data_IF_680990355987
#
_entry.id   IF_680990355987
#
_cell.length_a   1.000
_cell.length_b   1.000
_cell.length_c   1.000
_cell.angle_alpha   90.00
_cell.angle_beta   90.00
_cell.angle_gamma   90.00
#
_symmetry.space_group_name_H-M   'P 1'
#
loop_
_entity.id
_entity.type
_entity.pdbx_description
1 polymer ?
#
# COMPACT_ATOMS: atom_id res chain seq x y z
N UNK A 1 11.31 -20.09 8.16
CA UNK A 1 10.76 -18.91 7.64
C UNK A 1 10.49 -18.73 6.52
N UNK A 2 10.82 -19.54 5.04
CA UNK A 2 10.04 -19.10 3.73
C UNK A 2 8.75 -20.16 4.04
N UNK A 3 8.62 -21.20 4.34
CA UNK A 3 7.08 -21.83 4.67
C UNK A 3 5.84 -20.72 5.16
N UNK A 4 6.50 -20.13 6.31
CA UNK A 4 5.89 -18.96 7.01
C UNK A 4 5.23 -17.64 6.14
N UNK A 5 6.21 -17.59 5.19
CA UNK A 5 6.03 -16.37 4.45
C UNK A 5 4.87 -16.52 3.56
N UNK A 6 5.15 -17.71 2.63
CA UNK A 6 4.04 -18.60 1.48
C UNK A 6 3.10 -18.49 1.99
N UNK A 7 2.89 -19.19 3.79
CA UNK A 7 1.55 -19.11 4.05
C UNK A 7 1.04 -17.78 4.43
N UNK A 8 1.14 -16.86 4.87
CA UNK A 8 1.05 -15.77 5.34
C UNK A 8 0.67 -14.67 3.84
N UNK A 9 1.18 -14.83 2.59
CA UNK A 9 0.89 -14.52 1.54
C UNK A 9 0.41 -15.14 0.85
N UNK A 10 -0.31 -16.33 1.02
CA UNK A 10 -1.83 -17.45 0.80
C UNK A 10 -2.74 -16.73 1.41
N UNK A 11 -2.74 -16.37 2.60
CA UNK A 11 -4.10 -15.51 3.42
C UNK A 11 -4.10 -14.02 2.73
N UNK A 12 -3.06 -13.23 2.87
CA UNK A 12 -2.96 -12.19 2.29
C UNK A 12 -4.05 -11.78 0.57
N UNK A 13 -4.30 -13.01 -0.02
CA UNK A 13 -5.06 -13.13 -1.06
C UNK A 13 -6.80 -12.81 -0.08
N UNK A 14 -6.96 -13.28 0.35
CA UNK A 14 -8.22 -13.04 1.06
C UNK A 14 -8.32 -11.91 2.18
N UNK A 15 -7.24 -10.91 2.29
CA UNK A 15 -7.20 -10.02 3.01
C UNK A 15 -7.48 -8.85 2.23
N UNK A 16 -6.66 -9.40 0.49
CA UNK A 16 -7.06 -7.80 -0.63
C UNK A 16 -8.49 -8.15 -0.78
N UNK A 17 -8.80 -9.01 -0.92
CA UNK A 17 -10.32 -9.08 -1.60
C UNK A 17 -11.39 -8.39 -0.24
N UNK A 18 -11.09 -8.97 0.88
CA UNK A 18 -11.83 -8.40 2.38
C UNK A 18 -12.17 -6.99 1.96
N UNK A 19 -10.26 -6.35 2.12
CA UNK A 19 -9.82 -5.05 1.83
C UNK A 19 -10.77 -3.92 0.96
N UNK A 20 -10.91 -4.70 -0.20
CA UNK A 20 -12.03 -4.25 -1.42
C UNK A 20 -13.07 -4.37 -0.69
N UNK A 21 -13.81 -5.58 -0.38
CA UNK A 21 -15.65 -5.60 -0.10
C UNK A 21 -15.56 -4.06 1.08
N UNK A 22 -14.26 -3.96 1.83
CA UNK A 22 -14.68 -2.84 3.12
C UNK A 22 -14.59 -1.66 2.56
N UNK A 23 -14.02 -1.78 1.34
CA UNK A 23 -13.67 -0.63 0.94
C UNK A 23 -14.88 -0.18 -0.26
N UNK A 24 -15.61 -0.61 -1.07
CA UNK A 24 -17.49 -0.93 -1.24
C UNK A 24 -18.08 -0.18 -0.29
N UNK A 25 -18.04 -0.86 0.96
CA UNK A 25 -19.24 -0.55 1.89
C UNK A 25 -18.75 1.05 2.61
N UNK A 26 -17.33 1.41 2.74
CA UNK A 26 -17.28 1.95 4.01
C UNK A 26 -16.93 4.01 2.93
N UNK A 27 -16.11 3.16 1.80
CA UNK A 27 -15.48 4.58 1.31
C UNK A 27 -14.04 3.32 0.77
N UNK A 28 -13.86 4.69 -0.20
CA UNK A 28 -12.21 4.03 -0.86
C UNK A 28 -11.62 4.81 -0.22
N UNK A 29 -11.45 6.02 0.30
CA UNK A 29 -10.67 6.82 0.44
C UNK A 29 -10.17 6.80 2.39
N UNK A 30 -11.68 6.65 3.06
CA UNK A 30 -11.09 5.93 4.53
C UNK A 30 -10.32 4.53 4.75
N UNK A 31 -10.54 3.51 3.71
CA UNK A 31 -9.84 2.13 3.90
C UNK A 31 -8.38 2.45 3.23
N UNK A 32 -7.93 3.63 1.98
CA UNK A 32 -6.55 3.65 1.78
C UNK A 32 -5.77 4.68 2.72
N UNK A 33 -6.90 5.15 3.28
CA UNK A 33 -5.94 6.32 4.63
C UNK A 33 -5.51 5.48 5.71
N UNK A 34 -6.39 4.29 6.35
CA UNK A 34 -6.10 3.03 6.98
C UNK A 34 -5.00 2.22 6.80
N UNK A 35 -4.91 1.76 5.61
CA UNK A 35 -3.94 1.37 5.64
C UNK A 35 -2.43 2.18 5.27
N UNK A 36 -2.63 2.96 5.23
CA UNK A 36 -1.41 4.12 4.85
C UNK A 36 -0.96 4.49 6.25
N UNK A 37 -1.79 5.07 7.25
CA UNK A 37 -1.38 5.27 8.41
C UNK A 37 -1.17 3.78 9.33
N UNK A 38 -1.95 2.93 8.56
CA UNK A 38 -1.68 1.17 9.66
C UNK A 38 0.03 0.86 9.49
N UNK A 39 0.51 1.09 8.14
CA UNK A 39 1.87 1.23 7.88
C UNK A 39 2.67 1.96 8.57
N UNK A 40 2.22 3.39 8.41
CA UNK A 40 3.31 4.10 9.22
C UNK A 40 3.50 3.98 10.57
N UNK A 41 2.28 3.49 11.38
CA UNK A 41 2.49 3.58 12.78
C UNK A 41 3.44 2.45 13.73
N UNK A 42 2.91 1.01 12.71
CA UNK A 42 3.87 -0.10 13.58
C UNK A 42 5.28 0.07 12.66
N UNK A 43 5.67 0.85 12.00
CA UNK A 43 6.90 0.48 11.06
C UNK A 43 8.32 -0.22 12.12
N UNK A 44 8.39 0.37 12.76
CA UNK A 44 9.34 0.29 13.49
C UNK A 44 9.60 -1.26 14.40
N UNK A 45 8.09 -1.34 15.01
CA UNK A 45 8.18 -2.84 15.51
C UNK A 45 8.30 -3.68 14.31
N UNK A 46 7.39 -3.95 13.46
CA UNK A 46 7.35 -4.76 12.38
C UNK A 46 8.99 -5.12 11.87
N UNK A 47 10.01 -3.89 11.71
CA UNK A 47 11.14 -4.14 11.45
C UNK A 47 11.91 -4.90 12.75
N UNK A 48 11.52 -4.66 14.10
CA UNK A 48 11.87 -5.83 15.16
C UNK A 48 11.64 -7.31 15.11
N UNK A 49 10.46 -6.99 14.37
CA UNK A 49 10.10 -8.72 14.64
C UNK A 49 10.62 -9.28 13.53
N UNK A 50 10.98 -8.51 12.67
CA UNK A 50 11.47 -9.18 11.21
C UNK A 50 12.86 -9.45 11.40
N UNK A 51 13.83 -8.54 12.31
CA UNK A 51 15.55 -8.85 12.61
C UNK A 51 15.36 -9.34 13.54
N UNK A 52 13.93 -10.03 14.19
CA UNK A 52 14.21 -10.82 15.79
C UNK A 52 14.96 -12.23 15.48
N UNK A 53 15.00 -12.77 14.10
CA UNK A 53 15.98 -13.98 14.34
C UNK A 53 14.81 -15.41 14.62
N UNK A 54 13.68 -15.15 15.37
CA UNK A 54 12.58 -15.98 15.66
C UNK A 54 11.38 -16.35 14.71
N UNK A 55 11.65 -17.45 13.86
CA UNK A 55 10.86 -17.86 12.92
C UNK A 55 9.23 -17.72 13.10
N UNK A 56 8.79 -17.25 14.48
CA UNK A 56 7.10 -17.05 14.54
C UNK A 56 7.12 -15.30 14.38
N UNK A 57 7.81 -14.24 15.10
CA UNK A 57 8.18 -12.81 15.25
C UNK A 57 8.09 -12.65 13.94
N UNK A 58 8.76 -13.65 13.32
CA UNK A 58 9.02 -12.88 11.63
C UNK A 58 7.82 -13.25 10.80
N UNK A 59 7.20 -14.34 11.09
CA UNK A 59 5.70 -14.82 10.20
C UNK A 59 4.65 -14.00 10.79
N UNK A 60 4.59 -13.47 11.82
CA UNK A 60 3.56 -12.45 12.56
C UNK A 60 3.65 -10.96 11.81
N UNK A 61 5.41 -10.92 12.08
CA UNK A 61 5.34 -9.38 10.83
C UNK A 61 4.79 -9.52 9.70
N UNK A 62 5.31 -10.38 9.46
CA UNK A 62 5.06 -10.83 7.02
C UNK A 62 3.36 -11.04 7.48
N UNK A 63 2.67 -11.62 8.41
CA UNK A 63 0.95 -11.55 8.29
C UNK A 63 0.19 -10.09 8.45
N UNK A 64 0.88 -9.69 9.40
CA UNK A 64 0.44 -7.92 9.64
C UNK A 64 1.16 -7.08 8.34
N UNK A 65 2.23 -6.86 8.40
CA UNK A 65 2.64 -6.00 7.25
C UNK A 65 1.53 -6.22 5.48
N UNK A 66 1.56 -7.82 5.05
CA UNK A 66 0.56 -7.93 4.10
C UNK A 66 -0.64 -8.11 4.49
N UNK A 67 -1.10 -8.03 5.72
CA UNK A 67 -2.28 -7.24 6.05
C UNK A 67 -2.78 -6.02 5.92
N UNK A 68 -2.25 -5.07 6.11
CA UNK A 68 -2.13 -3.36 6.40
C UNK A 68 -1.72 -3.67 4.44
N UNK A 69 -0.96 -4.18 3.74
CA UNK A 69 -0.92 -4.03 2.51
C UNK A 69 -1.87 -3.96 1.86
N UNK A 70 -2.51 -4.89 2.03
CA UNK A 70 -4.08 -5.62 1.48
C UNK A 70 -5.06 -4.14 1.63
N UNK A 71 -5.01 -3.46 2.72
CA UNK A 71 -5.96 -2.73 2.84
C UNK A 71 -5.65 -1.46 1.58
N UNK A 72 -4.65 -1.30 1.22
CA UNK A 72 -4.04 -0.26 -0.04
C UNK A 72 -4.93 -0.95 -0.77
N UNK A 73 -4.16 -1.94 -1.29
CA UNK A 73 -3.98 -2.93 -2.53
C UNK A 73 -5.08 -3.09 -2.94
N UNK A 74 -6.33 -3.69 -2.22
CA UNK A 74 -8.04 -3.77 -2.58
C UNK A 74 -8.30 -2.97 -3.48
N UNK A 75 -8.36 -1.91 -2.32
CA UNK A 75 -9.40 -0.54 -3.30
C UNK A 75 -8.39 0.08 -4.31
N UNK A 76 -7.42 -0.02 -4.41
CA UNK A 76 -6.40 0.75 -5.40
C UNK A 76 -6.85 0.96 -6.81
N UNK A 77 -6.88 -0.28 -7.02
CA UNK A 77 -7.44 -0.61 -8.89
C UNK A 77 -8.97 0.43 -9.01
N UNK A 78 -10.21 0.12 -8.38
CA UNK A 78 -11.11 0.74 -7.91
C UNK A 78 -10.84 2.43 -8.14
N UNK A 79 -9.79 3.12 -7.10
CA UNK A 79 -9.86 3.55 -6.96
C UNK A 79 -9.30 4.96 -7.75
N UNK A 80 -8.43 4.55 -8.43
CA UNK A 80 -7.81 4.89 -9.67
C UNK A 80 -8.79 5.02 -10.66
N UNK A 81 -9.32 3.68 -11.38
CA UNK A 81 -10.44 3.96 -12.16
C UNK A 81 -11.68 5.01 -11.81
N UNK A 82 -11.97 5.26 -10.70
CA UNK A 82 -12.98 6.43 -10.62
C UNK A 82 -12.59 7.57 -10.99
N UNK A 83 -10.95 7.89 -11.06
CA UNK A 83 -10.43 9.20 -11.20
C UNK A 83 -10.25 9.49 -12.87
N UNK A 84 -10.60 8.78 -13.47
CA UNK A 84 -10.36 9.00 -15.14
C UNK A 84 -11.92 8.91 -15.65
N UNK A 85 -12.08 9.80 -16.53
CA UNK A 85 -13.24 9.43 -17.25
C UNK A 85 -13.53 8.03 -18.42
N UNK A 86 -14.63 7.77 -18.70
CA UNK A 86 -15.14 6.64 -19.64
C UNK A 86 -14.26 6.67 -20.08
N UNK A 87 -14.03 7.45 -21.25
CA UNK A 87 -13.40 7.49 -22.62
C UNK A 87 -12.13 7.53 -22.17
N UNK A 88 -11.11 7.55 -21.29
CA UNK A 88 -9.60 7.54 -20.76
C UNK A 88 -9.31 6.66 -19.71
N UNK A 89 -10.41 5.67 -19.28
CA UNK A 89 -9.78 5.35 -17.94
C UNK A 89 -8.36 3.97 -18.23
N UNK A 90 -9.12 3.25 -18.98
CA UNK A 90 -7.42 2.03 -19.14
C UNK A 90 -6.27 2.52 -19.43
N UNK A 91 -6.18 3.47 -20.22
CA UNK A 91 -4.89 4.20 -20.60
C UNK A 91 -4.21 5.18 -19.82
N UNK A 92 -5.42 5.72 -19.16
CA UNK A 92 -4.75 6.60 -17.75
C UNK A 92 -4.50 6.10 -16.71
N UNK A 93 -5.50 5.05 -16.44
CA UNK A 93 -5.52 4.28 -15.26
C UNK A 93 -3.85 3.37 -15.30
N UNK A 94 -3.52 2.86 -16.33
CA UNK A 94 -2.15 1.94 -16.88
C UNK A 94 -1.13 3.04 -17.05
N UNK A 95 -1.12 4.13 -17.48
CA UNK A 95 0.03 4.87 -17.88
C UNK A 95 0.58 5.57 -16.10
N UNK A 96 -0.43 5.98 -15.41
CA UNK A 96 -0.26 6.07 -14.30
C UNK A 96 0.41 5.08 -13.32
N UNK A 97 -0.34 3.91 -12.95
CA UNK A 97 0.65 2.57 -13.19
C UNK A 97 1.68 2.40 -13.26
N UNK A 98 2.07 2.77 -14.58
CA UNK A 98 3.62 2.81 -14.82
C UNK A 98 4.05 3.64 -14.64
N UNK A 99 3.74 4.86 -14.56
CA UNK A 99 4.70 5.81 -14.07
C UNK A 99 4.86 5.31 -11.77
N UNK A 100 3.69 5.49 -11.99
CA UNK A 100 4.45 4.66 -10.12
C UNK A 100 4.97 3.79 -10.07
N UNK A 101 5.33 2.56 -10.71
CA UNK A 101 5.79 1.59 -10.82
C UNK A 101 7.26 1.29 -11.09
N UNK A 102 7.39 2.54 -11.75
CA UNK A 102 8.43 2.59 -12.37
C UNK A 102 9.68 3.91 -11.34
N UNK A 103 8.84 4.37 -10.67
CA UNK A 103 9.49 5.31 -9.84
C UNK A 103 9.12 5.08 -8.52
N UNK A 104 8.29 4.40 -7.90
CA UNK A 104 8.15 4.62 -6.53
C UNK A 104 8.82 2.44 -6.52
N UNK A 105 8.15 1.77 -7.55
CA UNK A 105 9.00 0.50 -7.31
C UNK A 105 9.93 0.10 -7.48
N UNK A 106 10.53 0.65 -8.45
CA UNK A 106 11.59 0.63 -9.40
C UNK A 106 13.04 1.11 -8.47
N UNK A 107 12.68 2.43 -8.07
CA UNK A 107 13.91 3.13 -7.46
C UNK A 107 13.78 2.97 -5.80
N UNK A 108 12.48 2.52 -5.16
CA UNK A 108 12.89 2.06 -4.06
C UNK A 108 13.58 1.69 -3.49
N UNK A 109 14.14 0.46 -4.02
CA UNK A 109 15.13 -0.74 -3.48
C UNK A 109 16.32 -0.19 -3.58
N UNK A 110 16.72 0.63 -4.37
CA UNK A 110 17.90 0.85 -4.48
C UNK A 110 18.19 2.26 -3.27
N UNK A 111 16.70 2.81 -3.67
CA UNK A 111 17.34 3.87 -2.05
C UNK A 111 17.04 3.65 -0.85
N UNK A 112 16.55 2.15 -0.48
CA UNK A 112 16.46 1.60 0.77
C UNK A 112 17.57 1.30 1.24
N UNK A 113 18.73 0.49 0.50
CA UNK A 113 19.90 -0.55 0.09
C UNK A 113 20.90 0.42 0.47
N UNK A 114 20.92 1.89 -0.12
CA UNK A 114 21.59 2.70 -0.10
C UNK A 114 21.71 3.75 1.29
N UNK A 115 20.22 4.05 1.97
CA UNK A 115 20.29 4.40 3.31
C UNK A 115 20.56 3.29 4.01
N UNK A 116 20.62 2.01 3.88
CA UNK A 116 21.10 0.98 5.10
C UNK A 116 22.34 1.53 5.07
N UNK A 117 23.27 1.09 4.15
CA UNK A 117 24.31 0.95 3.48
C UNK A 117 25.05 2.28 4.46
N UNK A 118 24.56 3.26 3.94
CA UNK A 118 25.22 4.53 4.90
C UNK A 118 24.82 4.47 6.33
N UNK A 119 24.35 3.72 6.74
CA UNK A 119 24.37 3.26 8.46
C UNK A 119 25.40 2.45 8.48
N UNK A 120 26.31 1.55 7.92
CA UNK A 120 27.11 0.45 8.25
C UNK A 120 26.41 -0.84 7.97
N UNK A 121 25.48 -0.71 7.68
CA UNK A 121 23.79 -2.16 7.67
C UNK A 121 23.79 -2.67 9.01
N UNK A 122 23.63 -1.65 9.64
CA UNK A 122 23.10 -1.89 11.05
C UNK A 122 21.59 -0.76 11.41
N UNK A 123 21.57 0.17 10.64
CA UNK A 123 20.51 1.23 11.17
C UNK A 123 19.10 1.48 10.16
N UNK A 124 18.15 0.76 11.26
CA UNK A 124 16.91 0.68 10.39
C UNK A 124 16.61 2.16 10.33
N UNK A 125 16.29 2.76 11.03
CA UNK A 125 15.89 3.85 11.44
C UNK A 125 15.57 5.14 9.76
N UNK A 126 16.84 5.01 9.31
CA UNK A 126 16.52 5.84 7.69
C UNK A 126 16.38 5.56 6.69
N UNK A 127 15.95 3.64 6.95
CA UNK A 127 14.85 2.99 5.83
C UNK A 127 13.10 3.03 6.58
N UNK A 128 12.53 3.14 8.00
CA UNK A 128 11.79 2.88 8.27
C UNK A 128 11.19 4.15 8.63
N UNK A 129 11.90 5.37 8.56
CA UNK A 129 12.04 6.86 8.52
C UNK A 129 11.41 7.03 6.85
N UNK A 130 12.00 6.45 5.90
CA UNK A 130 11.92 6.48 4.53
C UNK A 130 10.56 6.04 4.12
N UNK A 131 10.02 4.71 4.64
CA UNK A 131 8.71 4.31 4.18
C UNK A 131 7.74 4.94 5.35
N UNK A 132 7.78 5.21 6.33
CA UNK A 132 6.43 6.29 6.83
C UNK A 132 6.21 7.72 5.87
N UNK A 133 8.06 8.49 5.43
CA UNK A 133 7.42 9.48 5.01
C UNK A 133 6.60 9.45 3.36
N UNK A 134 6.79 7.81 2.86
CA UNK A 134 6.27 7.92 1.87
C UNK A 134 4.91 7.29 1.84
N UNK A 135 4.63 6.74 3.15
CA UNK A 135 3.20 6.47 3.60
C UNK A 135 2.58 7.82 3.94
N UNK A 136 2.91 8.39 4.28
CA UNK A 136 2.59 9.69 4.70
C UNK A 136 2.11 10.50 3.15
N UNK A 137 3.44 10.69 2.93
CA UNK A 137 2.88 11.35 1.12
C UNK A 137 1.99 10.63 0.20
N UNK A 138 1.71 9.13 0.67
CA UNK A 138 0.66 8.68 0.33
C UNK A 138 -1.14 9.20 0.70
N UNK A 139 -1.15 8.70 2.02
CA UNK A 139 -2.10 9.47 2.58
C UNK A 139 -2.54 11.13 2.25
N UNK A 140 -1.41 11.72 2.23
CA UNK A 140 -1.50 13.04 1.28
C UNK A 140 -2.60 13.41 0.37
N UNK A 141 -1.97 12.10 -0.55
CA UNK A 141 -1.80 12.18 -2.00
C UNK A 141 -3.74 11.83 -2.24
N UNK A 142 -3.67 10.72 -1.25
CA UNK A 142 -5.08 10.16 -1.13
C UNK A 142 -6.12 11.51 -0.40
N UNK A 143 -5.77 12.23 0.42
CA UNK A 143 -6.31 13.26 0.94
C UNK A 143 -6.67 14.47 0.24
N UNK A 144 -5.78 14.53 -0.71
CA UNK A 144 -6.03 15.45 -2.36
C UNK A 144 -6.74 15.32 -3.39
N UNK A 145 -6.61 14.05 -3.69
CA UNK A 145 -7.85 13.34 -4.51
C UNK A 145 -9.10 13.67 -4.29
N UNK A 146 -10.25 13.91 -4.93
CA UNK A 146 -11.61 13.96 -4.61
C UNK A 146 -12.10 12.37 -4.93
N UNK A 147 -12.99 11.51 -3.93
CA UNK A 147 -14.00 11.01 -4.33
C UNK A 147 -14.71 10.79 -5.35
N UNK A 148 -14.67 9.90 -6.02
CA UNK A 148 -15.48 10.05 -7.30
C UNK A 148 -17.13 9.35 -7.26
N UNK A 149 -17.21 8.94 -5.96
CA UNK A 149 -18.45 8.17 -5.56
C UNK A 149 -19.68 9.15 -5.97
N UNK A 150 -19.64 10.28 -5.88
CA UNK A 150 -20.75 11.34 -6.51
C UNK A 150 -20.95 11.51 -7.72
N UNK A 151 -20.44 10.75 -8.47
CA UNK A 151 -20.64 11.23 -10.15
C UNK A 151 -21.80 10.51 -10.38
N UNK A 152 -22.96 11.26 -10.50
CA UNK A 152 -24.14 10.25 -10.93
C UNK A 152 -24.07 10.23 -11.93
N UNK A 153 -24.08 8.90 -12.46
CA UNK A 153 -23.86 7.96 -14.28
C UNK A 153 -25.42 8.69 -14.67
N UNK A 154 -26.22 8.85 -13.75
CA UNK A 154 -27.56 9.32 -14.47
C UNK A 154 -28.22 10.32 -15.29
N UNK A 155 -27.26 11.21 -15.22
CA UNK A 155 -27.80 12.47 -15.89
C UNK A 155 -26.96 12.71 -17.34
N UNK A 156 -26.77 11.62 -18.39
CA UNK A 156 -26.54 11.70 -19.85
C UNK A 156 -27.84 10.90 -20.03
N UNK A 157 -29.28 11.75 -19.96
CA UNK A 157 -30.28 11.87 -20.95
C UNK A 157 -30.33 12.83 -22.01
N UNK A 158 -30.81 11.90 -23.36
CA UNK A 158 -30.65 12.22 -24.52
C UNK A 158 -29.50 13.56 -25.25
#
# INVERSE_FOLDING_TARGET
>A
MLLGFSVASFLAIFAVVGAGRLSDRFGRRPVLLAGAIGWALPAFPLFTLWGSGDGLLVFTGFAVGLGLQSLMYGPLGAFISEQFGTSARHTGASLGYQLATLLGGGFTPAILASLYAGTGGTGITPVATYLIAAAAASAVAVLLIREGRRHDLTTVSH
#
